data_IF_925047752391
#
_entry.id   IF_925047752391
#
_cell.length_a   1.000
_cell.length_b   1.000
_cell.length_c   1.000
_cell.angle_alpha   90.00
_cell.angle_beta   90.00
_cell.angle_gamma   90.00
#
_symmetry.space_group_name_H-M   'P 1'
#
loop_
_entity.id
_entity.type
_entity.pdbx_description
1 polymer ?
#
# COMPACT_ATOMS: atom_id res chain seq x y z
N UNK A 1 -28.61 -6.79 -32.55
CA UNK A 1 -27.37 -5.80 -33.42
C UNK A 1 -25.86 -5.76 -31.64
N UNK A 2 -25.14 -6.04 -31.61
CA UNK A 2 -24.30 -5.94 -30.95
C UNK A 2 -23.37 -4.99 -31.84
N UNK A 3 -23.18 -3.49 -31.41
CA UNK A 3 -22.18 -2.62 -31.90
C UNK A 3 -20.82 -3.10 -31.60
N UNK A 4 -19.61 -2.90 -32.41
CA UNK A 4 -18.34 -3.55 -32.16
C UNK A 4 -17.76 -2.04 -31.41
N UNK A 5 -17.08 -2.62 -30.54
CA UNK A 5 -16.81 -1.64 -28.92
C UNK A 5 -15.76 -0.68 -30.26
N UNK A 6 -14.96 -0.81 -31.02
CA UNK A 6 -13.94 0.04 -32.14
C UNK A 6 -14.70 0.73 -33.06
N UNK A 7 -16.03 0.72 -33.62
CA UNK A 7 -16.86 1.49 -34.19
C UNK A 7 -17.65 2.64 -33.37
N UNK A 8 -18.09 2.16 -32.24
CA UNK A 8 -18.34 3.06 -30.79
C UNK A 8 -17.26 4.34 -30.68
N UNK A 9 -16.18 3.48 -30.57
CA UNK A 9 -14.97 4.56 -30.42
C UNK A 9 -14.74 5.31 -31.29
N UNK A 10 -14.40 5.07 -32.39
CA UNK A 10 -14.02 6.09 -33.91
C UNK A 10 -15.83 6.85 -34.21
N UNK A 11 -16.81 6.54 -33.54
CA UNK A 11 -18.11 7.73 -33.59
C UNK A 11 -18.26 8.28 -32.41
N UNK A 12 -17.48 8.13 -31.06
CA UNK A 12 -17.16 9.33 -30.08
C UNK A 12 -16.17 9.80 -30.87
N UNK A 13 -15.24 9.72 -31.62
CA UNK A 13 -14.21 10.41 -31.70
C UNK A 13 -14.46 11.46 -32.79
N UNK A 14 -15.25 11.24 -33.78
CA UNK A 14 -15.68 11.73 -34.64
C UNK A 14 -16.86 13.15 -34.27
N UNK A 15 -17.86 12.93 -33.01
CA UNK A 15 -18.52 13.75 -32.41
C UNK A 15 -17.61 14.54 -31.54
N UNK A 16 -16.40 14.28 -30.75
CA UNK A 16 -15.11 15.44 -30.05
C UNK A 16 -14.93 15.93 -30.96
N UNK A 17 -14.35 15.68 -32.42
CA UNK A 17 -13.74 16.49 -33.35
C UNK A 17 -14.98 17.45 -33.34
N UNK A 18 -15.86 17.10 -33.90
CA UNK A 18 -17.09 17.96 -34.40
C UNK A 18 -17.49 19.59 -33.49
N UNK A 19 -17.38 19.02 -31.58
CA UNK A 19 -17.20 20.01 -30.75
C UNK A 19 -15.93 20.71 -30.39
N UNK A 20 -15.27 20.01 -31.04
CA UNK A 20 -14.01 20.65 -30.73
C UNK A 20 -13.67 21.95 -31.92
N UNK A 21 -14.78 22.25 -32.55
CA UNK A 21 -15.11 23.06 -33.46
C UNK A 21 -15.61 24.42 -32.96
N UNK A 22 -16.65 23.84 -32.15
CA UNK A 22 -17.56 25.22 -31.47
C UNK A 22 -16.94 26.09 -30.70
N UNK A 23 -17.15 27.48 -31.25
CA UNK A 23 -16.66 28.66 -30.85
C UNK A 23 -16.98 29.07 -29.55
N UNK A 24 -18.76 28.78 -29.09
CA UNK A 24 -18.92 29.27 -27.53
C UNK A 24 -19.96 27.83 -27.14
N UNK A 25 -18.63 26.96 -26.49
CA UNK A 25 -18.88 25.53 -25.72
C UNK A 25 -20.15 26.47 -24.73
N UNK A 26 -20.34 27.39 -23.57
CA UNK A 26 -21.10 28.02 -23.04
C UNK A 26 -22.64 27.70 -23.55
N UNK A 27 -23.06 27.96 -24.71
CA UNK A 27 -24.67 28.16 -25.44
C UNK A 27 -24.90 26.38 -25.16
N UNK A 28 -24.19 25.20 -25.19
CA UNK A 28 -24.78 24.10 -25.14
C UNK A 28 -25.91 23.58 -23.95
N UNK A 29 -26.58 23.11 -24.54
CA UNK A 29 -28.28 22.43 -23.67
C UNK A 29 -26.69 21.47 -22.72
N UNK A 30 -27.37 21.93 -21.18
CA UNK A 30 -26.67 21.19 -20.09
C UNK A 30 -25.25 21.10 -20.28
N UNK A 31 -24.51 22.61 -20.18
CA UNK A 31 -22.94 23.26 -20.57
C UNK A 31 -22.58 22.42 -19.60
N UNK A 32 -22.69 22.19 -17.94
CA UNK A 32 -21.76 21.86 -17.20
C UNK A 32 -21.69 20.18 -17.06
N UNK A 33 -22.86 19.49 -18.16
CA UNK A 33 -22.49 18.16 -18.23
C UNK A 33 -21.35 17.98 -19.29
N UNK A 34 -21.12 18.80 -20.17
CA UNK A 34 -20.15 18.33 -21.18
C UNK A 34 -19.21 19.24 -21.03
N UNK A 35 -19.13 19.83 -19.86
CA UNK A 35 -17.72 20.40 -19.21
C UNK A 35 -17.23 19.31 -18.28
N UNK A 36 -17.67 18.35 -17.27
CA UNK A 36 -16.97 17.32 -16.79
C UNK A 36 -16.94 16.63 -17.84
N UNK A 37 -17.95 16.19 -18.70
CA UNK A 37 -16.86 15.15 -19.71
C UNK A 37 -15.88 15.17 -20.58
N UNK A 38 -16.09 16.56 -20.83
CA UNK A 38 -14.55 17.29 -21.63
C UNK A 38 -13.32 16.62 -20.86
N UNK A 39 -13.60 17.33 -19.50
CA UNK A 39 -12.29 16.92 -18.37
C UNK A 39 -12.57 15.43 -17.71
N UNK A 40 -13.36 14.31 -18.04
CA UNK A 40 -13.06 13.10 -17.84
C UNK A 40 -12.26 12.41 -19.02
N UNK A 41 -12.66 12.70 -20.57
CA UNK A 41 -11.77 12.36 -21.61
C UNK A 41 -10.39 12.54 -21.90
N UNK A 42 -10.12 13.69 -20.96
CA UNK A 42 -8.66 14.04 -20.49
C UNK A 42 -7.85 12.96 -19.69
N UNK A 43 -8.68 12.00 -19.11
CA UNK A 43 -7.92 10.77 -18.13
C UNK A 43 -7.85 9.67 -19.53
N UNK A 44 -8.67 10.00 -20.51
CA UNK A 44 -8.67 8.81 -21.39
C UNK A 44 -7.50 8.74 -21.61
N UNK A 45 -6.75 7.11 -21.90
CA UNK A 45 -5.56 6.69 -22.47
C UNK A 45 -5.17 6.96 -24.22
N UNK A 46 -6.41 7.47 -24.34
CA UNK A 46 -6.46 7.41 -26.36
C UNK A 46 -5.66 9.27 -26.43
N UNK A 47 -4.17 9.17 -26.91
CA UNK A 47 -3.77 10.75 -27.02
C UNK A 47 -5.15 11.82 -28.14
N UNK A 48 -5.18 11.24 -29.27
CA UNK A 48 -6.37 11.90 -30.26
C UNK A 48 -7.64 12.40 -28.94
N UNK A 49 -8.16 11.72 -28.40
CA UNK A 49 -9.60 11.97 -27.46
C UNK A 49 -9.21 12.65 -26.75
N UNK A 50 -8.01 12.69 -25.96
CA UNK A 50 -7.07 14.14 -25.13
C UNK A 50 -7.46 15.17 -25.68
N UNK A 51 -6.59 15.07 -26.92
CA UNK A 51 -6.86 16.06 -27.57
C UNK A 51 -7.63 16.83 -28.08
N UNK A 52 -8.62 16.11 -28.45
CA UNK A 52 -9.98 16.98 -28.41
C UNK A 52 -10.65 17.35 -27.59
N UNK A 53 -10.54 16.44 -26.32
CA UNK A 53 -11.08 17.52 -24.96
C UNK A 53 -10.37 18.35 -24.46
N UNK A 54 -9.29 18.65 -24.89
CA UNK A 54 -8.38 19.95 -24.52
C UNK A 54 -8.99 20.95 -25.28
N UNK A 55 -9.42 20.68 -26.73
CA UNK A 55 -9.62 21.78 -27.64
C UNK A 55 -11.13 22.49 -27.39
N UNK A 56 -12.07 21.38 -26.69
CA UNK A 56 -13.03 21.50 -26.00
C UNK A 56 -13.32 22.78 -24.67
N UNK A 57 -12.21 22.47 -23.96
CA UNK A 57 -11.72 23.07 -22.51
C UNK A 57 -11.12 24.53 -23.52
N UNK A 58 -10.21 24.31 -23.87
CA UNK A 58 -9.46 25.97 -24.63
C UNK A 58 -10.67 27.05 -25.00
N UNK A 59 -11.70 26.19 -25.96
CA UNK A 59 -12.82 26.80 -26.29
C UNK A 59 -13.78 27.82 -25.05
N UNK A 60 -13.64 27.27 -24.26
CA UNK A 60 -14.34 28.13 -22.97
C UNK A 60 -13.43 29.43 -22.92
N UNK A 61 -12.45 29.49 -23.41
CA UNK A 61 -11.45 30.69 -22.92
C UNK A 61 -11.24 31.15 -21.46
N UNK A 62 -11.24 30.49 -21.15
CA UNK A 62 -10.70 30.46 -19.50
C UNK A 62 -9.31 31.11 -19.12
N UNK A 63 -8.46 32.76 -18.75
CA UNK A 63 -7.74 33.02 -19.51
C UNK A 63 -6.44 32.33 -18.34
N UNK A 64 -6.64 32.06 -17.13
CA UNK A 64 -6.39 30.81 -16.60
C UNK A 64 -5.22 29.44 -17.29
N UNK A 65 -6.67 29.01 -17.97
CA UNK A 65 -6.22 27.46 -18.63
C UNK A 65 -5.54 28.52 -19.92
N UNK A 66 -6.30 29.32 -20.85
CA UNK A 66 -5.45 29.35 -21.79
C UNK A 66 -3.95 29.81 -22.21
N UNK A 67 -3.25 30.84 -21.06
CA UNK A 67 -1.90 30.93 -20.44
C UNK A 67 -0.87 30.06 -21.16
N UNK A 68 -1.65 28.76 -20.43
CA UNK A 68 -0.27 27.35 -20.47
C UNK A 68 -1.11 26.62 -21.61
N UNK A 69 -1.64 27.20 -22.30
CA UNK A 69 -1.88 26.48 -23.89
C UNK A 69 -0.98 25.50 -24.39
N UNK A 70 0.06 26.16 -24.93
CA UNK A 70 1.23 25.59 -25.37
C UNK A 70 1.57 24.57 -24.59
N UNK A 71 2.07 24.79 -23.08
CA UNK A 71 2.42 23.26 -22.44
C UNK A 71 1.25 22.42 -22.80
N UNK A 72 -0.02 22.41 -21.71
CA UNK A 72 -1.19 21.29 -22.15
C UNK A 72 -1.04 20.74 -23.45
N UNK A 73 -0.79 21.45 -24.39
CA UNK A 73 -0.25 20.37 -25.70
C UNK A 73 0.12 19.37 -26.07
N UNK A 74 1.76 20.21 -25.30
CA UNK A 74 2.91 18.98 -25.52
C UNK A 74 2.83 18.64 -24.45
N UNK A 75 2.02 18.39 -23.18
CA UNK A 75 1.85 17.45 -22.56
C UNK A 75 0.95 15.98 -23.24
N UNK A 76 -0.07 16.66 -23.93
CA UNK A 76 -0.65 15.71 -24.68
C UNK A 76 0.17 14.92 -25.52
N UNK A 77 0.40 15.54 -26.65
CA UNK A 77 1.82 15.00 -27.63
C UNK A 77 2.63 14.05 -27.04
N UNK A 78 2.55 12.77 -27.58
CA UNK A 78 3.40 11.60 -27.39
C UNK A 78 5.39 11.73 -27.42
N UNK A 79 5.35 13.11 -28.57
CA UNK A 79 6.53 13.09 -28.71
C UNK A 79 7.63 13.99 -28.58
N UNK A 80 6.43 15.35 -27.64
CA UNK A 80 6.79 15.99 -26.97
C UNK A 80 6.85 16.28 -25.57
N UNK A 81 6.03 15.16 -24.98
CA UNK A 81 5.50 14.95 -23.76
C UNK A 81 6.86 14.78 -22.61
N UNK A 82 7.94 13.77 -22.94
CA UNK A 82 8.96 13.80 -21.79
C UNK A 82 9.67 15.27 -21.69
N UNK A 83 10.16 15.75 -22.83
CA UNK A 83 10.51 17.42 -22.67
C UNK A 83 9.63 18.21 -22.05
N UNK A 84 8.78 18.37 -22.20
CA UNK A 84 7.49 19.53 -21.54
C UNK A 84 7.36 18.97 -20.12
N UNK A 85 7.72 17.80 -19.72
CA UNK A 85 7.76 17.19 -18.42
C UNK A 85 9.15 17.64 -16.90
N UNK A 86 10.19 18.07 -17.88
CA UNK A 86 11.24 18.70 -18.23
C UNK A 86 10.98 20.21 -17.28
N UNK A 87 10.86 20.81 -19.06
CA UNK A 87 10.93 22.26 -18.52
C UNK A 87 9.77 22.87 -17.81
N UNK A 88 8.43 22.27 -18.29
CA UNK A 88 7.31 22.68 -17.18
C UNK A 88 6.76 21.95 -15.89
N UNK A 89 7.30 22.89 -15.21
CA UNK A 89 7.75 22.31 -13.62
C UNK A 89 6.18 22.73 -12.79
N UNK A 90 5.53 21.80 -12.45
CA UNK A 90 4.78 22.17 -11.33
C UNK A 90 5.00 22.00 -10.12
N UNK A 91 6.39 22.31 -9.39
CA UNK A 91 6.67 22.55 -8.10
C UNK A 91 6.08 23.92 -8.24
N UNK A 92 5.82 24.32 -6.97
CA UNK A 92 5.27 26.14 -6.45
C UNK A 92 6.73 27.02 -6.54
N UNK A 93 7.73 26.39 -6.42
CA UNK A 93 8.81 27.17 -6.22
C UNK A 93 9.46 27.81 -7.64
N UNK A 94 8.90 26.98 -8.61
CA UNK A 94 9.65 26.76 -10.39
C UNK A 94 9.05 28.10 -10.63
N UNK A 95 7.51 28.95 -10.00
CA UNK A 95 6.84 29.76 -10.32
C UNK A 95 6.70 29.52 -12.14
N UNK A 96 6.22 28.65 -12.50
CA UNK A 96 6.44 27.95 -14.01
C UNK A 96 4.83 28.27 -14.15
N UNK A 97 3.95 27.72 -13.10
CA UNK A 97 2.63 27.95 -13.00
C UNK A 97 2.40 28.97 -11.73
N UNK A 98 1.40 29.91 -11.90
CA UNK A 98 1.30 31.27 -11.09
C UNK A 98 0.50 30.60 -9.86
N UNK A 99 0.47 31.30 -8.89
CA UNK A 99 -0.45 30.58 -7.71
C UNK A 99 -1.94 31.04 -7.65
N UNK A 100 -2.59 31.45 -8.54
CA UNK A 100 -3.80 31.93 -8.88
C UNK A 100 -4.45 30.99 -10.12
N UNK A 101 -3.15 30.66 -10.68
CA UNK A 101 -3.96 29.61 -11.71
C UNK A 101 -3.89 27.98 -11.64
N UNK A 102 -3.56 27.98 -10.80
CA UNK A 102 -3.17 26.77 -10.03
C UNK A 102 -4.26 26.01 -9.99
N UNK A 103 -5.56 26.55 -9.15
CA UNK A 103 -6.60 25.88 -9.20
C UNK A 103 -7.38 25.19 -10.73
N UNK A 104 -7.14 26.03 -11.51
CA UNK A 104 -7.57 25.77 -12.73
C UNK A 104 -6.62 24.77 -13.98
N UNK A 105 -5.91 24.53 -13.58
CA UNK A 105 -4.40 24.46 -14.68
C UNK A 105 -4.04 23.24 -13.90
N UNK A 106 -3.71 23.07 -12.77
CA UNK A 106 -3.03 21.63 -12.04
C UNK A 106 -4.08 20.49 -12.21
N UNK A 107 -5.40 20.49 -11.91
CA UNK A 107 -6.56 19.39 -12.22
C UNK A 107 -6.46 19.42 -13.88
N UNK A 108 -6.66 19.85 -14.96
CA UNK A 108 -6.10 19.66 -16.54
C UNK A 108 -4.57 19.01 -16.24
N UNK A 109 -3.57 19.54 -15.91
CA UNK A 109 -2.34 18.80 -15.85
C UNK A 109 -2.48 16.67 -15.47
N UNK A 110 -3.11 16.92 -14.11
CA UNK A 110 -3.15 15.47 -13.54
C UNK A 110 -4.70 14.59 -14.43
N UNK A 111 -5.28 15.08 -15.22
CA UNK A 111 -5.75 14.44 -15.91
C UNK A 111 -5.45 13.73 -17.19
N UNK A 112 -4.67 14.90 -17.65
CA UNK A 112 -3.86 13.77 -18.67
C UNK A 112 -2.49 13.50 -18.39
N UNK A 113 -1.79 13.68 -17.32
CA UNK A 113 -1.12 12.81 -16.89
C UNK A 113 -1.74 11.33 -16.79
N UNK A 114 -2.89 11.45 -15.94
CA UNK A 114 -3.23 9.75 -15.57
C UNK A 114 -3.55 8.77 -16.78
N UNK A 115 -4.06 9.90 -17.60
CA UNK A 115 -4.27 9.09 -19.14
C UNK A 115 -3.15 8.60 -19.58
N UNK A 116 -1.96 9.44 -19.77
CA UNK A 116 -0.49 9.19 -20.36
C UNK A 116 -0.39 7.95 -19.49
N UNK A 117 -0.43 7.49 -18.05
CA UNK A 117 0.19 6.94 -17.27
C UNK A 117 -0.88 5.34 -17.66
N UNK A 118 -1.91 5.48 -17.76
CA UNK A 118 -2.60 4.17 -18.32
C UNK A 118 -2.91 3.98 -19.51
N UNK A 119 -2.31 4.49 -20.52
CA UNK A 119 -1.99 3.96 -22.37
C UNK A 119 -0.56 3.09 -22.13
N UNK A 120 -1.24 2.28 -22.89
CA UNK A 120 -0.49 1.18 -22.94
C UNK A 120 0.78 1.68 -24.26
N UNK A 121 0.35 2.81 -25.67
CA UNK A 121 1.34 3.55 -26.54
C UNK A 121 2.26 4.10 -25.75
N UNK A 122 3.75 3.00 -26.67
CA UNK A 122 5.21 3.43 -25.72
C UNK A 122 5.93 2.18 -25.17
N UNK A 123 5.00 1.57 -24.67
CA UNK A 123 5.44 -0.16 -24.28
C UNK A 123 5.82 -0.86 -24.82
N UNK A 124 5.79 -0.78 -26.11
CA UNK A 124 6.33 -1.87 -27.14
C UNK A 124 8.51 -1.64 -27.40
N UNK A 125 8.99 -1.19 -26.62
CA UNK A 125 10.30 -1.28 -26.86
C UNK A 125 10.64 -1.61 -25.00
N UNK A 126 11.30 -2.50 -24.85
CA UNK A 126 11.71 -3.27 -23.46
C UNK A 126 11.94 -2.47 -22.33
N UNK A 127 11.02 -1.97 -21.50
CA UNK A 127 10.86 -1.27 -20.45
C UNK A 127 10.22 0.31 -20.75
N UNK A 128 9.73 0.86 -21.68
CA UNK A 128 9.31 2.00 -22.09
C UNK A 128 7.94 2.60 -20.82
N UNK A 129 7.28 1.76 -20.62
CA UNK A 129 6.03 1.70 -19.66
C UNK A 129 6.04 2.49 -18.39
N UNK A 130 7.41 1.77 -18.12
CA UNK A 130 8.40 1.64 -16.44
C UNK A 130 8.87 3.29 -16.47
N UNK A 131 9.55 3.23 -17.24
CA UNK A 131 9.89 4.82 -17.51
C UNK A 131 8.82 5.95 -17.62
N UNK A 132 7.90 6.23 -18.55
CA UNK A 132 6.81 6.96 -18.39
C UNK A 132 6.49 7.59 -17.17
N UNK A 133 5.88 6.10 -16.64
CA UNK A 133 4.97 6.17 -15.01
C UNK A 133 6.29 6.81 -14.27
N UNK A 134 7.30 6.36 -14.12
CA UNK A 134 8.60 6.83 -12.97
C UNK A 134 8.42 8.14 -13.49
N UNK A 135 8.72 8.68 -14.50
CA UNK A 135 8.41 10.43 -14.74
C UNK A 135 7.46 11.04 -14.39
N UNK A 136 6.50 10.88 -15.17
CA UNK A 136 5.04 10.96 -14.32
C UNK A 136 4.59 11.25 -12.34
N UNK A 137 5.51 10.06 -12.07
CA UNK A 137 5.25 9.75 -10.65
C UNK A 137 6.46 11.16 -9.75
N UNK A 138 7.24 11.05 -10.31
CA UNK A 138 8.40 12.27 -10.62
C UNK A 138 7.81 13.46 -10.29
N UNK A 139 7.31 14.11 -11.47
CA UNK A 139 6.84 15.13 -11.63
C UNK A 139 5.54 15.76 -10.79
N UNK A 140 5.15 14.85 -10.35
CA UNK A 140 3.65 14.51 -9.71
C UNK A 140 4.04 15.13 -8.26
N UNK A 141 5.60 14.44 -8.04
CA UNK A 141 6.12 14.98 -6.21
C UNK A 141 6.01 16.31 -6.31
N UNK A 142 6.58 17.45 -6.98
CA UNK A 142 6.20 18.78 -7.01
C UNK A 142 4.71 18.94 -6.37
N UNK A 143 3.60 18.18 -6.65
CA UNK A 143 2.59 19.05 -6.14
C UNK A 143 2.17 19.33 -4.66
N UNK A 144 1.30 19.72 -4.22
CA UNK A 144 0.93 20.29 -3.08
C UNK A 144 -0.24 19.24 -2.46
N UNK A 145 -0.05 18.93 -1.22
CA UNK A 145 -1.01 18.43 -0.72
C UNK A 145 -2.84 17.79 -1.38
N UNK A 146 -3.25 19.14 -1.48
CA UNK A 146 -4.18 19.01 -1.94
C UNK A 146 -4.14 18.15 -3.37
N UNK A 147 -3.39 18.48 -4.08
CA UNK A 147 -3.57 18.35 -5.59
C UNK A 147 -3.02 16.97 -5.28
N UNK A 148 -2.16 16.27 -4.57
CA UNK A 148 -2.06 15.00 -4.31
C UNK A 148 -3.40 13.96 -4.40
N UNK A 149 -3.82 14.82 -2.99
CA UNK A 149 -5.55 14.13 -2.78
C UNK A 149 -5.51 14.15 -3.68
N UNK A 150 -6.14 15.04 -4.65
CA UNK A 150 -7.32 15.35 -6.24
C UNK A 150 -6.43 14.12 -6.93
N UNK A 151 -5.48 13.70 -7.54
CA UNK A 151 -4.85 12.99 -8.16
C UNK A 151 -4.58 11.02 -7.55
N UNK A 152 -4.86 11.13 -5.83
CA UNK A 152 -5.31 9.78 -5.74
C UNK A 152 -7.17 9.87 -5.74
N UNK A 153 -7.56 10.36 -5.44
CA UNK A 153 -9.41 10.46 -5.91
C UNK A 153 -9.50 9.97 -7.03
N UNK A 154 -8.89 10.79 -7.70
CA UNK A 154 -8.96 10.54 -9.64
C UNK A 154 -8.32 9.00 -9.53
N UNK A 155 -7.24 8.72 -8.95
CA UNK A 155 -6.87 7.18 -9.52
C UNK A 155 -7.49 6.12 -9.31
N UNK A 156 -8.47 6.48 -8.02
CA UNK A 156 -9.05 5.43 -7.81
C UNK A 156 -10.79 5.70 -7.48
N UNK A 157 -11.08 6.15 -8.55
CA UNK A 157 -12.68 6.68 -8.78
C UNK A 157 -13.75 5.38 -8.68
N UNK A 158 -12.90 3.86 -8.98
CA UNK A 158 -13.96 3.19 -8.82
C UNK A 158 -14.06 2.79 -7.11
N UNK A 159 -12.91 3.40 -6.31
CA UNK A 159 -13.15 3.20 -4.69
C UNK A 159 -13.93 4.41 -4.09
N UNK A 160 -14.56 5.63 -4.78
CA UNK A 160 -14.95 6.71 -4.42
C UNK A 160 -15.77 6.42 -3.00
N UNK A 161 -17.15 5.19 -3.25
CA UNK A 161 -17.46 5.69 -1.98
C UNK A 161 -17.17 4.99 -0.83
N UNK A 162 -16.23 4.54 -0.66
CA UNK A 162 -15.27 3.75 0.34
C UNK A 162 -14.77 4.61 1.00
N UNK A 163 -14.39 6.30 0.64
CA UNK A 163 -13.44 6.93 0.82
C UNK A 163 -13.63 8.05 2.18
N UNK A 164 -15.32 8.32 2.15
CA UNK A 164 -15.84 8.68 3.49
C UNK A 164 -15.99 8.06 4.62
N UNK A 165 -15.76 6.61 4.56
CA UNK A 165 -15.87 5.55 5.52
C UNK A 165 -14.86 5.04 6.26
N UNK A 166 -14.59 5.08 7.89
CA UNK A 166 -13.69 4.28 8.21
C UNK A 166 -13.46 2.76 7.88
N UNK A 167 -12.00 2.37 8.15
CA UNK A 167 -11.55 1.47 7.96
C UNK A 167 -12.33 0.10 7.68
N UNK A 168 -13.01 -0.23 9.14
CA UNK A 168 -13.87 -0.95 9.60
C UNK A 168 -15.33 -1.15 8.67
N UNK A 169 -16.14 0.31 8.23
CA UNK A 169 -16.89 0.02 7.84
C UNK A 169 -17.03 -0.41 6.37
N UNK A 170 -15.62 0.14 5.61
CA UNK A 170 -15.13 -0.63 4.28
C UNK A 170 -15.56 -2.01 4.47
N UNK A 171 -14.49 -2.49 5.63
CA UNK A 171 -14.51 -3.85 5.24
C UNK A 171 -15.81 -4.44 5.71
N UNK A 172 -17.12 -4.10 6.57
CA UNK A 172 -18.26 -3.97 6.25
C UNK A 172 -19.22 -4.65 5.41
N UNK A 173 -19.11 -3.35 4.98
CA UNK A 173 -19.93 -2.68 3.27
C UNK A 173 -19.34 -3.88 2.19
N UNK A 174 -18.62 -3.75 2.24
CA UNK A 174 -17.67 -4.68 1.35
C UNK A 174 -18.27 -6.03 1.40
N UNK A 175 -17.95 -6.61 2.62
CA UNK A 175 -18.07 -8.49 2.52
C UNK A 175 -19.77 -8.04 2.79
N UNK A 176 -20.52 -7.53 3.34
CA UNK A 176 -21.90 -7.67 3.36
C UNK A 176 -22.37 -7.65 1.54
N UNK A 177 -21.85 -7.03 0.54
CA UNK A 177 -22.36 -6.57 -0.82
C UNK A 177 -21.58 -7.41 -1.50
N UNK A 178 -20.60 -8.48 -1.05
CA UNK A 178 -19.94 -9.12 -2.31
C UNK A 178 -20.43 -9.69 -3.02
N UNK A 179 -20.70 -10.09 -4.18
CA UNK A 179 -21.24 -10.91 -5.10
C UNK A 179 -19.90 -11.03 -6.36
N UNK A 180 -19.96 -12.17 -6.14
CA UNK A 180 -18.54 -13.03 -6.97
C UNK A 180 -18.88 -12.60 -8.26
N UNK A 181 -19.89 -12.75 -9.09
CA UNK A 181 -20.75 -12.22 -10.28
C UNK A 181 -20.40 -10.88 -10.47
N UNK A 182 -20.13 -9.87 -9.91
CA UNK A 182 -20.49 -8.49 -10.44
C UNK A 182 -18.65 -8.04 -9.29
N UNK A 183 -17.69 -8.50 -9.02
CA UNK A 183 -16.67 -8.20 -8.06
C UNK A 183 -15.49 -7.68 -9.11
N UNK A 184 -14.95 -6.56 -8.43
CA UNK A 184 -14.07 -5.74 -9.31
C UNK A 184 -13.16 -6.89 -9.89
N UNK A 185 -12.69 -6.83 -11.01
CA UNK A 185 -11.87 -7.96 -12.13
C UNK A 185 -10.70 -7.91 -11.73
N UNK A 186 -9.97 -8.99 -11.67
CA UNK A 186 -8.62 -9.29 -11.12
C UNK A 186 -7.13 -8.14 -11.31
N UNK A 187 -7.31 -8.08 -12.97
CA UNK A 187 -6.84 -7.33 -13.79
C UNK A 187 -6.74 -5.72 -13.18
N UNK A 188 -8.18 -5.38 -12.50
CA UNK A 188 -8.01 -3.99 -11.83
C UNK A 188 -7.65 -3.55 -10.70
N UNK A 189 -8.08 -4.87 -9.19
CA UNK A 189 -7.31 -5.51 -8.38
C UNK A 189 -6.17 -5.47 -8.25
N UNK A 190 -4.97 -6.10 -9.38
CA UNK A 190 -3.55 -6.22 -9.52
C UNK A 190 -3.10 -4.49 -10.12
N UNK A 191 -3.99 -4.04 -11.08
CA UNK A 191 -3.60 -2.35 -10.82
C UNK A 191 -3.59 -1.59 -9.99
N UNK A 192 -4.77 -1.71 -9.11
CA UNK A 192 -4.43 -0.98 -7.78
C UNK A 192 -3.38 -1.01 -6.90
N UNK A 193 -3.08 -2.09 -6.54
CA UNK A 193 -2.10 -2.41 -5.86
C UNK A 193 -0.83 -1.84 -6.42
N UNK A 194 -0.26 -2.47 -7.62
CA UNK A 194 0.58 -1.88 -8.46
C UNK A 194 1.21 0.09 -8.42
N UNK A 195 -0.23 0.18 -8.79
CA UNK A 195 -0.13 1.88 -8.40
C UNK A 195 0.26 2.48 -6.76
N UNK A 196 -0.94 1.82 -6.04
CA UNK A 196 -0.42 1.79 -4.44
C UNK A 196 1.27 1.60 -4.39
N UNK A 197 1.70 0.80 -5.03
CA UNK A 197 3.59 0.65 -4.51
C UNK A 197 3.99 1.60 -5.58
N UNK A 198 3.53 2.47 -6.43
CA UNK A 198 4.07 3.28 -7.10
C UNK A 198 4.14 4.60 -6.57
N UNK A 199 2.97 5.19 -5.93
CA UNK A 199 2.53 6.00 -5.21
C UNK A 199 3.55 6.20 -3.80
N UNK A 200 3.82 4.69 -3.13
CA UNK A 200 4.17 4.81 -2.14
C UNK A 200 6.24 5.06 -2.31
N UNK A 201 6.84 4.21 -3.36
CA UNK A 201 7.93 4.93 -3.76
C UNK A 201 8.02 6.11 -4.13
N UNK A 202 7.14 7.06 -4.86
CA UNK A 202 7.75 8.40 -5.18
C UNK A 202 7.55 9.31 -4.40
N UNK A 203 5.98 9.04 -3.55
CA UNK A 203 5.24 10.04 -3.00
C UNK A 203 6.19 10.03 -1.11
N UNK A 204 6.40 8.89 -0.86
CA UNK A 204 6.20 8.35 0.54
C UNK A 204 7.33 9.51 1.21
N UNK A 205 8.24 10.67 0.87
CA UNK A 205 9.02 11.49 1.64
C UNK A 205 7.78 12.66 1.72
N UNK A 206 6.55 12.78 0.83
CA UNK A 206 5.26 13.64 1.53
C UNK A 206 4.26 13.23 1.55
N UNK A 207 4.13 12.22 1.94
CA UNK A 207 2.72 11.69 2.38
C UNK A 207 2.61 12.33 3.98
N UNK A 208 1.84 13.01 4.00
CA UNK A 208 0.93 13.42 5.02
C UNK A 208 0.09 12.76 5.75
N UNK A 209 -0.06 12.55 7.11
CA UNK A 209 -0.98 11.58 7.69
C UNK A 209 -2.14 11.55 7.04
N UNK A 210 -2.81 12.46 6.27
CA UNK A 210 -4.19 12.82 5.73
C UNK A 210 -3.85 12.11 4.36
N UNK A 211 -2.63 12.02 3.31
CA UNK A 211 -2.82 11.22 2.62
C UNK A 211 -2.23 9.95 2.51
N UNK A 212 -1.92 9.41 3.82
CA UNK A 212 -1.53 7.84 4.09
C UNK A 212 -2.60 7.63 4.46
N UNK A 213 -3.65 8.34 5.30
CA UNK A 213 -5.05 7.94 5.91
C UNK A 213 -5.96 7.62 4.24
N UNK A 214 -5.91 8.36 3.56
CA UNK A 214 -6.77 8.35 2.43
C UNK A 214 -5.88 7.38 1.48
N UNK A 215 -4.63 6.70 0.78
CA UNK A 215 -3.92 5.68 0.59
C UNK A 215 -4.52 4.48 1.29
N UNK A 216 -4.38 4.41 2.52
CA UNK A 216 -5.23 3.49 3.64
C UNK A 216 -6.59 2.96 3.13
N UNK A 217 -7.25 3.48 3.06
CA UNK A 217 -8.80 3.54 2.68
C UNK A 217 -8.78 2.83 1.64
N UNK A 218 -8.01 2.98 0.66
CA UNK A 218 -7.89 2.67 -1.15
C UNK A 218 -7.61 0.84 -0.99
N UNK A 219 -6.11 0.97 0.01
CA UNK A 219 -5.35 -0.26 0.18
C UNK A 219 -6.33 -1.29 1.02
N UNK A 220 -7.19 -1.07 2.11
CA UNK A 220 -8.10 -1.69 2.80
C UNK A 220 -9.28 -2.51 2.00
N UNK A 221 -10.02 -1.19 1.21
CA UNK A 221 -10.58 -1.41 0.41
C UNK A 221 -10.39 -3.22 -0.93
N UNK A 222 -9.30 -2.81 -1.35
CA UNK A 222 -8.67 -3.88 -2.05
C UNK A 222 -8.18 -5.13 -1.08
N UNK A 223 -8.06 -5.14 0.08
CA UNK A 223 -7.88 -6.40 1.02
C UNK A 223 -9.14 -6.61 1.68
N UNK A 224 -10.29 -5.92 1.65
CA UNK A 224 -11.45 -6.79 1.91
C UNK A 224 -12.07 -7.59 0.80
N UNK A 225 -11.93 -7.08 -0.52
CA UNK A 225 -12.43 -7.80 -1.33
C UNK A 225 -11.53 -8.89 -1.58
N UNK A 226 -10.11 -9.03 -1.92
CA UNK A 226 -9.73 -10.32 -1.79
C UNK A 226 -9.87 -11.03 -1.03
N UNK A 227 -10.17 -10.68 1.01
CA UNK A 227 -10.71 -11.84 2.17
C UNK A 227 -11.99 -12.02 1.47
N UNK A 228 -12.97 -11.13 1.18
CA UNK A 228 -14.27 -11.72 1.01
C UNK A 228 -14.07 -12.79 0.16
N UNK A 229 -13.56 -12.50 -1.41
CA UNK A 229 -13.58 -13.72 -2.17
C UNK A 229 -12.66 -15.16 -1.70
N UNK A 230 -11.01 -14.67 -0.70
CA UNK A 230 -11.05 -15.62 -0.56
C UNK A 230 -11.60 -16.77 0.73
N UNK A 231 -12.43 -16.32 1.23
CA UNK A 231 -13.87 -16.92 2.35
C UNK A 231 -14.91 -17.79 1.88
N UNK A 232 -14.36 -17.54 0.67
CA UNK A 232 -15.77 -18.04 -0.60
C UNK A 232 -15.49 -18.87 -1.41
N UNK A 233 -13.65 -19.50 -1.37
CA UNK A 233 -12.86 -19.98 -1.88
C UNK A 233 -13.61 -21.52 -2.59
N UNK A 234 -14.43 -22.04 -1.81
CA UNK A 234 -15.08 -23.05 -2.23
C UNK A 234 -16.08 -23.13 -3.62
N UNK A 235 -16.53 -21.73 -3.94
CA UNK A 235 -17.34 -21.12 -5.00
C UNK A 235 -16.51 -20.83 -6.23
N UNK A 236 -15.45 -20.60 -6.17
CA UNK A 236 -14.55 -19.78 -7.05
C UNK A 236 -13.60 -21.26 -7.38
N UNK A 237 -13.49 -20.92 -9.08
CA UNK A 237 -12.41 -21.55 -9.44
C UNK A 237 -11.01 -21.60 -8.97
N UNK A 238 -10.34 -22.75 -9.02
CA UNK A 238 -9.08 -23.03 -7.84
C UNK A 238 -8.18 -21.78 -8.71
N UNK A 239 -7.66 -22.04 -10.20
CA UNK A 239 -7.04 -20.51 -10.78
C UNK A 239 -7.31 -19.12 -10.38
N UNK A 240 -8.40 -18.78 -10.22
CA UNK A 240 -8.28 -17.54 -9.65
C UNK A 240 -8.28 -16.90 -7.89
N UNK A 241 -8.59 -18.61 -7.30
CA UNK A 241 -8.20 -18.27 -6.00
C UNK A 241 -6.53 -18.45 -6.02
N UNK A 242 -6.00 -18.96 -6.68
CA UNK A 242 -4.48 -18.35 -6.15
C UNK A 242 -3.99 -17.31 -6.63
N UNK A 243 -4.69 -16.71 -7.68
CA UNK A 243 -5.12 -15.48 -7.81
C UNK A 243 -4.79 -14.40 -7.13
N UNK A 244 -5.74 -14.28 -6.40
CA UNK A 244 -6.18 -13.66 -5.04
C UNK A 244 -5.05 -14.30 -4.00
N UNK A 245 -4.85 -15.65 -3.79
CA UNK A 245 -3.71 -16.01 -2.45
C UNK A 245 -2.85 -14.93 -3.22
N UNK A 246 -2.19 -14.54 -4.47
CA UNK A 246 -0.77 -14.03 -4.69
C UNK A 246 -1.01 -12.28 -4.48
N UNK A 247 -2.36 -11.99 -4.65
CA UNK A 247 -2.77 -10.65 -4.26
C UNK A 247 -2.60 -9.90 -2.71
N UNK A 248 -3.01 -11.13 -2.44
CA UNK A 248 -3.04 -11.26 -0.98
C UNK A 248 -1.48 -10.91 -0.25
N UNK A 249 -0.37 -11.76 -1.14
CA UNK A 249 0.74 -11.95 -0.70
C UNK A 249 1.18 -10.37 -1.06
N UNK A 250 1.05 -9.91 -1.97
CA UNK A 250 1.72 -8.58 -2.70
C UNK A 250 0.66 -7.47 -2.15
N UNK A 251 -0.10 -7.45 -1.22
CA UNK A 251 -0.87 -6.86 0.03
C UNK A 251 0.17 -6.95 0.91
N UNK A 252 0.45 -7.92 1.60
CA UNK A 252 1.64 -8.03 2.43
C UNK A 252 2.66 -7.27 2.27
N UNK A 253 3.10 -7.67 1.10
CA UNK A 253 4.37 -6.92 1.12
C UNK A 253 4.20 -5.12 1.03
N UNK A 254 2.99 -4.82 0.52
CA UNK A 254 2.91 -2.98 0.65
C UNK A 254 2.53 -2.71 2.26
N UNK A 255 1.81 -3.68 2.60
CA UNK A 255 2.20 -3.39 4.33
C UNK A 255 3.18 -3.60 5.47
N UNK A 256 3.96 -4.15 4.64
CA UNK A 256 5.29 -4.34 5.55
C UNK A 256 5.96 -2.76 5.19
N UNK A 257 5.95 -2.37 4.18
CA UNK A 257 6.95 -1.43 3.38
C UNK A 257 5.95 0.16 4.09
N UNK A 258 5.24 -0.38 4.50
CA UNK A 258 4.70 0.97 5.47
C UNK A 258 4.79 1.31 6.49
N UNK A 259 4.90 -0.05 7.14
CA UNK A 259 5.26 0.02 8.59
C UNK A 259 6.49 0.14 8.80
N UNK A 260 7.71 -0.36 7.29
CA UNK A 260 9.06 0.16 7.81
C UNK A 260 9.32 1.50 7.46
N UNK A 261 8.37 2.15 6.53
CA UNK A 261 8.85 3.74 5.80
C UNK A 261 8.42 4.66 6.75
N UNK A 262 6.76 4.17 6.99
CA UNK A 262 6.12 5.21 7.98
C UNK A 262 6.16 4.92 9.73
N UNK A 263 7.16 4.95 10.02
CA UNK A 263 7.38 4.08 11.36
C UNK A 263 6.52 5.06 12.61
N UNK A 264 6.44 6.54 12.09
CA UNK A 264 5.64 7.77 12.91
C UNK A 264 4.26 7.71 13.06
N UNK A 265 3.70 7.00 11.93
CA UNK A 265 2.07 7.04 11.29
C UNK A 265 1.54 6.62 12.49
N UNK A 266 0.46 7.40 13.40
CA UNK A 266 -0.57 7.00 14.46
C UNK A 266 -1.76 6.61 13.68
N UNK A 267 -1.33 4.75 14.13
CA UNK A 267 -2.18 3.72 13.22
C UNK A 267 -3.17 4.30 14.16
N UNK A 268 -4.28 3.66 13.54
CA UNK A 268 -5.57 3.66 14.26
C UNK A 268 -5.98 1.86 14.36
N UNK A 269 -6.71 1.73 16.03
CA UNK A 269 -7.35 0.64 15.80
C UNK A 269 -7.65 0.01 15.13
N UNK A 270 -8.84 0.47 14.20
CA UNK A 270 -9.73 0.08 13.08
C UNK A 270 -9.17 -0.35 12.07
N UNK A 271 -7.81 0.62 11.67
CA UNK A 271 -6.99 0.27 10.49
C UNK A 271 -6.63 -0.77 10.64
N UNK A 272 -5.84 -1.21 11.82
CA UNK A 272 -4.81 -2.52 12.71
C UNK A 272 -5.50 -3.78 12.23
N UNK A 273 -6.86 -3.36 12.78
CA UNK A 273 -8.01 -4.67 13.34
C UNK A 273 -8.40 -5.33 11.78
N UNK A 274 -8.66 -4.09 10.58
CA UNK A 274 -8.88 -4.25 8.94
C UNK A 274 -7.54 -5.56 8.51
N UNK A 275 -6.36 -4.61 9.28
CA UNK A 275 -4.91 -5.24 8.33
C UNK A 275 -5.51 -7.24 8.85
N UNK A 276 -5.41 -6.97 10.64
CA UNK A 276 -5.29 -8.24 10.82
C UNK A 276 -6.42 -9.20 10.86
N UNK A 277 -7.98 -8.92 10.01
CA UNK A 277 -8.60 -9.32 9.56
C UNK A 277 -8.49 -10.32 8.08
N UNK A 278 -7.98 -9.55 7.27
CA UNK A 278 -7.89 -9.73 5.75
C UNK A 278 -6.29 -10.30 5.25
N UNK A 279 -5.24 -9.69 6.13
CA UNK A 279 -4.10 -10.34 5.31
C UNK A 279 -3.29 -11.29 6.90
N UNK A 280 -3.69 -11.08 7.73
CA UNK A 280 -2.81 -11.81 9.03
C UNK A 280 -3.19 -12.87 9.76
N UNK A 281 -4.56 -12.82 10.35
CA UNK A 281 -5.27 -14.23 11.34
C UNK A 281 -5.53 -15.19 10.21
N UNK A 282 -6.11 -14.75 8.87
CA UNK A 282 -5.97 -16.33 8.18
C UNK A 282 -5.03 -16.66 7.60
N UNK A 283 -3.67 -16.30 7.69
CA UNK A 283 -1.84 -16.80 7.66
C UNK A 283 -1.57 -17.83 8.56
N UNK A 284 -2.25 -16.98 10.23
CA UNK A 284 -1.02 -17.47 11.58
C UNK A 284 -1.64 -19.01 11.70
N UNK A 285 -2.58 -19.66 11.58
CA UNK A 285 -2.41 -20.96 11.11
C UNK A 285 -1.68 -22.00 10.84
N UNK A 286 -1.21 -21.15 9.33
CA UNK A 286 -0.57 -21.89 8.60
C UNK A 286 1.01 -21.85 8.27
N UNK A 287 1.60 -20.88 9.30
CA UNK A 287 2.76 -20.16 9.05
C UNK A 287 3.91 -21.50 9.88
N UNK A 288 3.46 -22.16 10.27
CA UNK A 288 4.00 -22.88 10.68
C UNK A 288 4.69 -24.73 9.88
N UNK A 289 3.60 -24.34 8.77
CA UNK A 289 3.97 -25.53 7.69
C UNK A 289 4.58 -24.73 6.36
N UNK A 290 3.98 -22.81 6.06
CA UNK A 290 4.28 -22.63 4.81
C UNK A 290 5.94 -22.10 4.88
N UNK A 291 5.88 -21.88 5.92
CA UNK A 291 7.44 -21.17 6.39
C UNK A 291 8.47 -21.86 6.79
N UNK A 292 8.51 -23.19 6.86
CA UNK A 292 9.59 -24.00 6.66
C UNK A 292 10.55 -24.23 6.02
N UNK A 293 9.95 -24.12 4.36
CA UNK A 293 10.67 -24.15 3.46
C UNK A 293 11.54 -22.76 2.82
N UNK A 294 10.97 -21.55 3.45
CA UNK A 294 11.57 -20.40 2.95
C UNK A 294 11.02 -19.33 3.43
N UNK A 295 10.92 -17.92 4.12
CA UNK A 295 10.38 -16.89 4.35
C UNK A 295 9.32 -16.17 4.09
N UNK A 296 8.08 -16.53 4.38
CA UNK A 296 6.81 -15.96 3.88
C UNK A 296 6.76 -14.65 3.91
N UNK A 297 5.76 -14.28 3.06
CA UNK A 297 5.22 -12.95 3.19
C UNK A 297 4.69 -12.42 4.74
N UNK A 298 4.19 -13.20 5.07
CA UNK A 298 3.85 -12.85 6.79
C UNK A 298 5.08 -12.89 7.64
N UNK A 299 5.76 -13.69 7.90
CA UNK A 299 6.99 -13.09 8.36
C UNK A 299 7.67 -12.09 8.48
N UNK A 300 8.10 -11.92 6.94
CA UNK A 300 8.80 -10.53 6.35
C UNK A 300 8.10 -9.45 7.27
N UNK A 301 6.94 -9.17 7.49
CA UNK A 301 6.17 -8.36 8.31
C UNK A 301 5.66 -8.76 9.78
N UNK A 302 6.65 -9.60 10.15
CA UNK A 302 6.61 -10.01 11.69
C UNK A 302 7.96 -9.52 11.65
N UNK A 303 9.09 -9.82 11.35
CA UNK A 303 10.62 -9.26 11.65
C UNK A 303 10.42 -7.70 11.02
N UNK A 304 9.66 -7.14 10.64
CA UNK A 304 9.77 -5.76 10.49
C UNK A 304 9.11 -5.24 11.57
N UNK A 305 8.29 -5.91 12.64
CA UNK A 305 7.29 -5.00 13.68
C UNK A 305 8.55 -5.36 14.85
N UNK A 306 9.39 -6.60 14.58
CA UNK A 306 10.49 -6.95 15.77
C UNK A 306 11.14 -5.88 15.81
N UNK A 307 11.40 -5.19 14.72
CA UNK A 307 12.56 -4.04 14.03
C UNK A 307 12.51 -2.43 15.05
N UNK A 308 11.25 -2.89 15.56
CA UNK A 308 10.71 -1.24 15.85
C UNK A 308 9.74 -1.58 17.19
N UNK A 309 10.55 -1.27 18.73
CA UNK A 309 9.36 -2.15 20.02
C UNK A 309 7.89 -1.13 19.95
N UNK A 310 7.48 -0.14 19.05
CA UNK A 310 6.46 0.42 18.92
C UNK A 310 5.34 -0.52 18.32
N UNK A 311 5.86 -1.29 17.55
CA UNK A 311 4.77 -2.80 16.80
C UNK A 311 5.00 -3.96 17.79
N UNK A 312 6.07 -3.76 18.94
CA UNK A 312 5.61 -5.37 19.36
C UNK A 312 4.60 -5.64 19.84
N UNK A 313 3.52 -5.19 20.33
CA UNK A 313 2.52 -5.26 20.70
C UNK A 313 1.47 -6.09 19.75
N UNK A 314 1.90 -5.52 18.49
CA UNK A 314 1.38 -6.72 17.34
C UNK A 314 1.28 -7.72 17.32
N UNK A 315 2.50 -8.44 17.67
CA UNK A 315 3.17 -9.68 17.65
C UNK A 315 2.50 -10.61 18.47
N UNK A 316 1.66 -10.29 19.58
CA UNK A 316 0.92 -11.09 20.72
C UNK A 316 -0.47 -10.83 20.27
N UNK A 317 -0.83 -10.04 19.17
CA UNK A 317 -2.57 -9.77 18.58
C UNK A 317 -3.08 -10.75 18.32
N UNK A 318 -4.42 -11.81 19.41
CA UNK A 318 -5.11 -12.43 18.44
C UNK A 318 -6.59 -12.30 18.60
N UNK A 319 -6.67 -12.74 17.57
CA UNK A 319 -8.64 -12.99 16.93
C UNK A 319 -9.20 -13.35 18.63
N UNK A 320 -10.61 -12.68 18.36
CA UNK A 320 -11.45 -12.81 19.53
C UNK A 320 -11.82 -14.09 20.12
N UNK A 321 -11.48 -15.29 19.47
CA UNK A 321 -12.32 -16.57 19.86
C UNK A 321 -10.99 -17.41 19.41
N UNK A 322 -9.64 -17.24 19.43
CA UNK A 322 -8.74 -17.80 19.50
C UNK A 322 -7.02 -17.13 19.87
N UNK A 323 -6.51 -18.10 20.35
CA UNK A 323 -5.79 -17.51 21.42
C UNK A 323 -3.84 -17.39 20.29
N UNK A 324 -4.37 -18.05 18.92
CA UNK A 324 -3.24 -18.28 18.59
C UNK A 324 -2.40 -16.54 17.77
N UNK A 325 -1.43 -16.43 18.10
CA UNK A 325 -0.84 -14.96 17.49
C UNK A 325 0.12 -15.37 16.82
N UNK A 326 1.08 -14.16 16.33
CA UNK A 326 2.12 -14.00 15.15
C UNK A 326 3.46 -14.76 16.15
N UNK A 327 3.62 -14.36 17.17
CA UNK A 327 4.67 -14.86 17.94
C UNK A 327 4.97 -16.04 18.01
N UNK A 328 3.87 -17.12 18.79
CA UNK A 328 3.48 -18.34 19.20
C UNK A 328 3.77 -19.24 17.65
N UNK A 329 2.80 -18.45 16.77
CA UNK A 329 3.02 -19.36 15.40
C UNK A 329 4.84 -19.56 15.09
N UNK A 330 5.01 -18.31 15.27
CA UNK A 330 7.03 -18.47 14.95
C UNK A 330 7.54 -19.23 15.66
N UNK A 331 7.17 -19.70 16.90
CA UNK A 331 7.95 -20.24 17.64
C UNK A 331 7.50 -21.87 17.46
N UNK A 332 6.39 -22.14 16.83
CA UNK A 332 5.98 -23.01 16.37
C UNK A 332 6.89 -23.68 15.31
N UNK A 333 7.44 -22.78 14.33
CA UNK A 333 8.13 -23.25 12.77
C UNK A 333 9.51 -23.23 13.41
N UNK A 334 10.06 -22.19 14.53
CA UNK A 334 11.33 -22.38 15.01
C UNK A 334 11.68 -23.65 15.30
N UNK A 335 11.18 -24.50 16.24
CA UNK A 335 11.15 -25.97 16.68
C UNK A 335 10.48 -27.06 15.82
N UNK A 336 10.05 -26.99 14.49
CA UNK A 336 10.15 -27.61 13.51
C UNK A 336 11.60 -28.27 12.57
N UNK A 337 11.12 -29.76 12.84
CA UNK A 337 12.40 -30.31 12.41
C UNK A 337 12.17 -29.93 10.90
N UNK A 338 13.50 -29.93 10.38
CA UNK A 338 13.91 -29.58 9.13
C UNK A 338 13.80 -28.33 8.52
N UNK A 339 13.00 -27.16 9.59
CA UNK A 339 13.25 -26.10 9.58
C UNK A 339 14.28 -25.17 8.86
N UNK A 340 14.57 -24.48 7.13
CA UNK A 340 15.40 -23.78 6.77
C UNK A 340 16.49 -22.75 7.73
N UNK A 341 17.74 -23.32 7.08
CA UNK A 341 18.65 -22.52 8.46
C UNK A 341 18.29 -20.92 7.88
N UNK A 342 17.72 -20.34 6.94
CA UNK A 342 17.66 -18.33 6.45
C UNK A 342 16.24 -18.30 7.57
N UNK A 343 15.32 -19.53 7.60
CA UNK A 343 14.17 -19.14 8.52
C UNK A 343 14.78 -19.03 9.63
N UNK A 344 15.61 -20.44 10.43
CA UNK A 344 15.63 -20.23 11.85
C UNK A 344 16.69 -19.09 11.78
N UNK A 345 17.77 -18.35 10.96
CA UNK A 345 18.25 -17.35 11.25
C UNK A 345 17.26 -15.98 11.35
N UNK A 346 16.59 -16.25 10.78
CA UNK A 346 15.57 -14.90 10.30
C UNK A 346 14.63 -15.17 12.14
N UNK A 347 14.61 -16.39 12.31
CA UNK A 347 13.96 -16.37 13.46
C UNK A 347 14.65 -16.05 14.82
N UNK A 348 15.74 -16.00 14.76
CA UNK A 348 16.88 -16.01 15.99
C UNK A 348 16.94 -14.27 16.04
N UNK A 349 17.24 -13.25 14.58
CA UNK A 349 17.34 -12.25 14.77
C UNK A 349 15.83 -11.10 15.10
N UNK A 350 14.97 -11.73 14.82
CA UNK A 350 13.85 -11.54 15.91
C UNK A 350 13.75 -11.63 17.09
N UNK A 351 14.40 -12.83 17.50
CA UNK A 351 14.46 -13.01 18.57
C UNK A 351 15.28 -12.07 19.83
N UNK A 352 16.75 -11.34 19.18
CA UNK A 352 17.59 -10.53 19.61
C UNK A 352 17.23 -9.28 19.46
N UNK A 353 15.89 -9.24 18.85
CA UNK A 353 15.66 -7.28 18.85
C UNK A 353 14.93 -7.26 19.77
N UNK A 354 13.72 -7.87 20.02
CA UNK A 354 13.35 -8.36 21.35
C UNK A 354 13.52 -8.05 22.49
N UNK A 355 15.00 -8.58 22.56
CA UNK A 355 15.51 -8.96 23.69
C UNK A 355 16.53 -7.71 23.75
N UNK A 356 17.05 -6.76 22.98
CA UNK A 356 17.65 -5.49 23.07
C UNK A 356 17.23 -4.41 22.76
N UNK A 357 16.06 -4.27 21.79
CA UNK A 357 15.19 -3.16 21.44
C UNK A 357 14.68 -2.41 22.44
N UNK A 358 14.63 -1.27 22.89
CA UNK A 358 13.37 -0.23 23.79
C UNK A 358 13.82 0.85 22.73
N UNK A 359 12.52 1.64 23.18
CA UNK A 359 11.68 3.06 22.83
C UNK A 359 12.88 3.72 23.33
N UNK A 360 13.44 4.92 22.05
CA UNK A 360 13.91 5.94 22.19
C UNK A 360 13.59 6.87 22.81
N UNK A 361 14.10 7.97 23.08
CA UNK A 361 13.79 9.43 23.88
C UNK A 361 12.91 10.18 22.53
N UNK A 362 13.35 10.12 21.56
CA UNK A 362 12.87 10.71 20.27
C UNK A 362 11.48 10.06 19.86
N UNK A 363 11.42 8.48 19.79
CA UNK A 363 9.85 8.26 19.69
C UNK A 363 8.96 8.09 20.87
N UNK A 364 9.37 9.09 21.87
CA UNK A 364 8.04 9.43 23.12
C UNK A 364 7.20 10.25 22.36
N UNK A 365 7.33 11.13 21.93
CA UNK A 365 5.98 11.72 20.75
C UNK A 365 5.20 11.55 19.92
N UNK A 366 5.89 9.84 19.55
CA UNK A 366 4.84 9.35 18.66
C UNK A 366 3.53 8.13 19.85
N UNK A 367 2.25 8.55 19.25
CA UNK A 367 1.24 7.78 19.61
C UNK A 367 1.77 6.09 19.80
N UNK A 368 1.11 5.55 21.24
CA UNK A 368 1.38 4.36 21.39
C UNK A 368 0.46 3.56 20.15
N UNK A 369 0.87 2.34 20.20
CA UNK A 369 -0.29 1.54 19.64
C UNK A 369 -1.42 1.02 20.45
N UNK A 370 -2.23 1.30 20.02
CA UNK A 370 -3.55 0.55 20.89
C UNK A 370 -3.64 -0.54 21.32
N UNK A 371 -3.45 -1.26 22.12
CA UNK A 371 -3.98 -2.95 21.91
C UNK A 371 -5.27 -3.41 21.43
N UNK A 372 -5.00 -4.11 19.97
CA UNK A 372 -7.02 -4.83 19.55
C UNK A 372 -7.74 -5.81 20.70
N UNK A 373 -6.95 -6.12 21.33
CA UNK A 373 -7.17 -7.02 22.70
C UNK A 373 -6.82 -6.59 23.80
N UNK A 374 -7.79 -6.65 25.05
CA UNK A 374 -7.85 -6.41 26.07
C UNK A 374 -6.62 -7.57 26.64
N UNK A 375 -5.13 -7.42 26.16
CA UNK A 375 -4.03 -7.94 27.32
C UNK A 375 -4.44 -8.33 28.24
N UNK A 376 -4.73 -9.22 29.23
CA UNK A 376 -4.28 -9.47 30.40
C UNK A 376 -3.16 -8.67 30.92
N UNK A 377 -3.26 -7.86 31.76
CA UNK A 377 -2.31 -7.14 32.44
C UNK A 377 -1.24 -8.52 33.06
N UNK A 378 0.06 -8.23 32.73
CA UNK A 378 1.14 -9.53 33.07
C UNK A 378 1.26 -8.64 34.77
N UNK A 379 0.43 -9.25 35.76
CA UNK A 379 0.56 -9.38 37.11
C UNK A 379 1.59 -9.54 37.44
N UNK A 380 2.76 -8.61 38.39
CA UNK A 380 3.38 -9.11 39.55
C UNK A 380 5.32 -8.44 38.75
N UNK A 381 5.33 -8.25 37.62
CA UNK A 381 6.89 -7.68 37.13
C UNK A 381 6.84 -5.86 37.31
N UNK A 382 7.79 -5.27 38.08
CA UNK A 382 8.04 -4.16 38.31
C UNK A 382 8.32 -4.06 36.94
N UNK A 383 7.66 -2.66 35.94
CA UNK A 383 7.29 -3.19 34.55
C UNK A 383 8.45 -1.54 33.72
N UNK A 384 9.21 -1.16 35.19
CA UNK A 384 10.36 -0.28 34.46
C UNK A 384 11.51 -0.53 34.30
N UNK A 385 11.65 -2.10 34.12
CA UNK A 385 12.97 -2.56 34.28
C UNK A 385 13.35 -3.19 33.32
N UNK A 386 12.17 -3.72 32.49
CA UNK A 386 12.34 -5.15 31.56
C UNK A 386 11.34 -4.33 30.36
N UNK A 387 11.86 -4.70 29.27
CA UNK A 387 11.80 -3.72 27.92
C UNK A 387 10.23 -5.10 27.62
N UNK A 388 9.65 -3.99 26.59
CA UNK A 388 8.09 -4.65 26.42
C UNK A 388 8.29 -6.20 25.50
N UNK A 389 9.52 -6.21 24.81
CA UNK A 389 9.60 -7.09 23.71
C UNK A 389 10.19 -8.30 24.58
N UNK A 390 10.93 -8.26 25.99
CA UNK A 390 11.68 -9.57 26.77
C UNK A 390 10.22 -9.84 27.32
N UNK A 391 9.28 -8.81 27.52
CA UNK A 391 8.19 -9.57 28.49
C UNK A 391 7.25 -10.72 27.54
N UNK A 392 7.25 -10.46 26.52
CA UNK A 392 6.75 -10.80 25.38
C UNK A 392 7.10 -12.50 25.12
N UNK A 393 8.61 -12.57 25.50
CA UNK A 393 9.89 -13.95 24.99
C UNK A 393 9.43 -15.12 26.25
N UNK A 394 8.98 -14.41 27.71
CA UNK A 394 9.03 -15.23 28.45
C UNK A 394 8.31 -16.44 28.49
N UNK A 395 6.80 -16.71 27.85
CA UNK A 395 6.60 -18.08 27.63
C UNK A 395 7.24 -18.60 27.03
N UNK A 396 8.19 -18.10 25.65
CA UNK A 396 8.91 -19.03 25.06
C UNK A 396 10.46 -19.18 25.29
N UNK A 397 10.89 -18.72 26.49
CA UNK A 397 11.94 -19.35 26.99
C UNK A 397 12.27 -20.94 27.12
N UNK A 398 11.58 -21.49 26.97
CA UNK A 398 11.84 -22.97 27.25
C UNK A 398 12.44 -23.33 25.73
N UNK A 399 11.48 -22.31 24.84
CA UNK A 399 11.72 -23.13 23.09
C UNK A 399 13.12 -22.44 22.76
N UNK A 400 13.44 -21.32 23.13
CA UNK A 400 14.87 -20.46 23.20
C UNK A 400 16.07 -21.40 23.08
N UNK A 401 15.86 -21.56 24.70
CA UNK A 401 16.88 -22.56 25.33
C UNK A 401 17.23 -23.73 24.71
N UNK A 402 16.13 -24.33 24.15
CA UNK A 402 16.15 -25.61 23.64
C UNK A 402 16.92 -25.57 22.50
N UNK A 403 16.83 -24.59 21.35
CA UNK A 403 17.01 -24.32 20.21
C UNK A 403 18.55 -24.11 20.45
N UNK A 404 18.78 -23.52 21.21
CA UNK A 404 20.27 -22.42 21.59
C UNK A 404 21.17 -23.90 21.93
N UNK A 405 20.47 -24.37 22.52
CA UNK A 405 21.14 -26.01 22.88
C UNK A 405 21.83 -26.84 22.13
N UNK A 406 20.70 -27.17 21.37
CA UNK A 406 21.00 -27.65 19.84
C UNK A 406 21.97 -27.13 18.77
N UNK A 407 21.74 -25.71 19.26
CA UNK A 407 22.91 -25.20 17.86
C UNK A 407 24.75 -24.89 18.76
N UNK A 408 24.35 -24.82 20.07
CA UNK A 408 26.00 -24.93 20.61
C UNK A 408 26.45 -26.48 20.84
N UNK A 409 25.62 -27.21 20.77
CA UNK A 409 25.58 -28.98 20.52
C UNK A 409 26.81 -28.69 19.27
N UNK A 410 26.38 -28.64 18.45
CA UNK A 410 26.45 -28.55 16.65
C UNK A 410 27.89 -27.49 17.00
N UNK A 411 27.60 -26.61 17.57
CA UNK A 411 29.31 -25.43 16.96
C UNK A 411 30.72 -25.83 18.11
N UNK A 412 30.24 -26.38 19.18
CA UNK A 412 31.44 -26.96 19.54
C UNK A 412 32.01 -28.07 18.98
N UNK A 413 31.46 -29.09 17.98
CA UNK A 413 32.27 -30.23 17.13
C UNK A 413 32.75 -29.01 15.83
N UNK A 414 32.62 -27.50 15.39
CA UNK A 414 33.23 -27.15 14.62
C UNK A 414 33.78 -25.60 15.24
N UNK A 415 34.27 -25.81 16.47
CA UNK A 415 35.22 -24.71 17.27
C UNK A 415 34.74 -22.95 16.17
N UNK A 416 33.50 -22.74 16.38
CA UNK A 416 33.07 -21.67 16.15
C UNK A 416 31.63 -21.57 16.83
N UNK A 417 31.47 -20.14 17.77
CA UNK A 417 30.95 -19.42 18.51
C UNK A 417 29.81 -18.34 17.89
N UNK A 418 28.70 -18.01 17.88
CA UNK A 418 28.10 -17.35 17.17
C UNK A 418 27.54 -16.18 17.93
N UNK A 419 28.11 -14.75 18.39
CA UNK A 419 28.42 -13.76 19.32
C UNK A 419 26.87 -13.75 19.40
N UNK A 420 25.55 -13.48 17.99
CA UNK A 420 24.16 -13.49 18.28
C UNK A 420 24.10 -14.60 19.21
N UNK A 421 24.43 -15.80 19.22
CA UNK A 421 23.44 -17.38 20.10
C UNK A 421 24.13 -16.79 21.53
N UNK A 422 24.89 -16.34 22.28
CA UNK A 422 25.99 -15.85 22.89
C UNK A 422 24.89 -14.96 24.05
N UNK A 423 24.55 -13.87 22.97
CA UNK A 423 24.03 -12.60 23.19
C UNK A 423 22.58 -12.80 23.65
N UNK A 424 21.91 -14.16 23.15
CA UNK A 424 20.52 -14.42 23.33
C UNK A 424 19.96 -15.10 24.67
N UNK A 425 21.54 -16.01 24.81
CA UNK A 425 21.88 -16.24 26.03
C UNK A 425 21.69 -16.25 27.19
N UNK A 426 22.49 -15.50 26.89
CA UNK A 426 22.81 -13.55 28.25
C UNK A 426 21.64 -13.04 29.00
N UNK A 427 20.60 -12.36 27.51
CA UNK A 427 20.16 -11.76 27.81
C UNK A 427 18.30 -12.70 28.34
N UNK A 428 18.64 -13.99 28.05
CA UNK A 428 17.21 -15.15 28.43
C UNK A 428 17.74 -15.30 29.84
N UNK A 429 19.20 -15.98 29.78
CA UNK A 429 19.38 -16.15 31.58
C UNK A 429 18.97 -14.79 32.71
N UNK A 430 19.73 -13.41 32.14
CA UNK A 430 18.86 -12.20 32.88
C UNK A 430 17.55 -12.22 33.53
N UNK A 431 16.86 -12.68 32.41
CA UNK A 431 15.12 -12.92 32.34
C UNK A 431 15.06 -14.01 33.55
N UNK A 432 15.61 -14.99 33.51
CA UNK A 432 14.98 -15.83 34.29
C UNK A 432 15.78 -15.89 35.68
N UNK A 433 16.81 -15.30 35.95
CA UNK A 433 17.66 -15.20 37.19
C UNK A 433 16.94 -13.63 37.87
N UNK A 434 16.13 -12.87 37.46
CA UNK A 434 15.42 -11.91 38.00
C UNK A 434 14.98 -12.39 39.26
N UNK A 435 14.87 -12.07 40.41
CA UNK A 435 14.05 -12.64 41.83
C UNK A 435 12.59 -11.77 41.27
N UNK A 436 11.62 -12.47 41.40
CA UNK A 436 10.05 -12.37 41.35
C UNK A 436 9.73 -11.39 42.45
#
# INVERSE_FOLDING_TARGET
ESVSGKAVFKTLINIMQVLAQFKNPRALYKEPVFYDLFLDFLQHKNPGLQKYALDCIINYKNKSIVAYKVNLYNLVDDKKFKDELTQFKITEESQTIQPEDREHVVPIILRILYGKMTSKLGADKKGGGQTRRSLIMRYLAGCNENELKMFIEMAFLNLKLYMDMSPEQIYESILLNLDLKSVMTLGKLHSILNLLEVIREYFGGYMTDQLLSQFFKVFVSVCSIVAGVLAQAEKVHVGYVKVFKNLRTQALGIVTKLFDKFDKYPWSKTELHVVFKTLIWPLVPKLHIEGIHSPTALMKLINTWCQNPRYHILLVTCPEKDSSNCLAATFKLLLAPKCNPIVVSMILDMIEKLLTLIIDDEDKGVPAIEPLNNLAPVDGMERDKINFGSLILIPHIPSILEVMKRRISNSAKSNTVNKRDLLILSRVTELVAAPE
#
